data_IF_812381682041
#
_entry.id   IF_812381682041
#
_cell.length_a   1.000
_cell.length_b   1.000
_cell.length_c   1.000
_cell.angle_alpha   90.00
_cell.angle_beta   90.00
_cell.angle_gamma   90.00
#
_symmetry.space_group_name_H-M   'P 1'
#
loop_
_entity.id
_entity.type
_entity.pdbx_description
1 polymer ?
#
# COMPACT_ATOMS: atom_id res chain seq x y z
N UNK A 1 -2.09 -6.99 -10.87
CA UNK A 1 -1.40 -5.62 -10.38
C UNK A 1 0.21 -5.05 -9.81
N UNK A 2 0.63 -6.16 -9.03
CA UNK A 2 2.27 -6.17 -8.83
C UNK A 2 2.77 -7.15 -10.07
N UNK A 3 2.93 -7.31 -10.79
CA UNK A 3 3.50 -8.54 -11.79
C UNK A 3 3.02 -6.82 -12.59
N UNK A 4 2.20 -6.05 -13.11
CA UNK A 4 2.58 -5.09 -14.36
C UNK A 4 3.70 -4.38 -13.84
N UNK A 5 3.69 -3.87 -12.51
CA UNK A 5 4.74 -2.66 -11.81
C UNK A 5 6.00 -3.58 -11.72
N UNK A 6 6.74 -4.89 -11.85
CA UNK A 6 7.86 -5.22 -11.94
C UNK A 6 7.88 -5.36 -13.43
N UNK A 7 7.22 -5.48 -14.44
CA UNK A 7 7.46 -5.25 -15.70
C UNK A 7 7.86 -3.85 -16.30
N UNK A 8 6.96 -2.86 -15.18
CA UNK A 8 7.65 -1.40 -15.75
C UNK A 8 8.98 -1.13 -14.88
N UNK A 9 9.41 -1.67 -13.75
CA UNK A 9 10.60 -1.50 -12.85
C UNK A 9 12.14 -2.05 -14.08
N UNK A 10 11.46 -3.47 -14.56
CA UNK A 10 12.12 -3.65 -15.46
C UNK A 10 12.72 -2.44 -17.09
N UNK A 11 11.58 -2.16 -17.07
CA UNK A 11 11.62 -1.50 -18.59
C UNK A 11 12.16 0.43 -18.19
N UNK A 12 12.53 0.42 -16.97
CA UNK A 12 13.41 1.24 -16.55
C UNK A 12 14.18 1.21 -15.19
N UNK A 13 15.18 -0.01 -16.17
CA UNK A 13 16.34 -0.89 -15.53
C UNK A 13 17.26 0.25 -16.47
N UNK A 14 18.54 0.66 -15.53
CA UNK A 14 19.68 1.53 -16.33
C UNK A 14 20.80 0.85 -15.94
N UNK A 15 21.57 0.45 -17.11
CA UNK A 15 22.66 -0.59 -16.61
C UNK A 15 22.40 -1.98 -16.17
N UNK A 16 21.41 -2.44 -16.27
CA UNK A 16 20.46 -4.02 -15.49
C UNK A 16 19.89 -3.50 -14.30
N UNK A 17 20.15 -3.15 -13.73
CA UNK A 17 19.78 -2.36 -12.29
C UNK A 17 18.88 -1.55 -12.29
N UNK A 18 17.91 -1.82 -10.74
CA UNK A 18 16.95 -2.05 -10.56
C UNK A 18 17.14 -0.05 -9.98
N UNK A 19 16.48 1.15 -10.97
CA UNK A 19 15.83 2.68 -10.49
C UNK A 19 14.97 3.14 -9.43
N UNK A 20 13.84 2.11 -9.80
CA UNK A 20 13.07 2.20 -9.12
C UNK A 20 11.88 1.50 -8.19
N UNK A 21 11.59 1.25 -7.24
CA UNK A 21 10.58 0.60 -6.52
C UNK A 21 9.55 0.86 -6.37
N UNK A 22 8.35 0.18 -7.38
CA UNK A 22 7.42 0.72 -7.45
C UNK A 22 6.10 -0.58 -6.53
N UNK A 23 5.40 -0.55 -5.11
CA UNK A 23 4.88 -0.82 -4.19
C UNK A 23 3.36 -0.98 -4.71
N UNK A 24 2.89 -1.05 -5.48
CA UNK A 24 0.95 -1.55 -6.07
C UNK A 24 0.60 -2.09 -4.68
N UNK A 25 -1.10 -0.53 -4.28
CA UNK A 25 -1.58 -1.35 -3.31
C UNK A 25 -3.44 -0.86 -3.33
N UNK A 26 -3.77 -0.95 -2.06
CA UNK A 26 -4.73 -0.39 -2.11
C UNK A 26 -5.13 0.21 -0.37
N UNK A 27 -6.24 1.36 -0.59
CA UNK A 27 -6.17 2.04 0.66
C UNK A 27 -7.75 1.46 1.16
N UNK A 28 -8.27 1.28 2.01
CA UNK A 28 -9.94 1.92 2.49
C UNK A 28 -9.78 2.65 3.81
N UNK A 29 -10.95 2.60 4.46
CA UNK A 29 -11.28 3.17 6.11
C UNK A 29 -10.36 2.63 6.62
N UNK A 30 -9.87 1.58 6.60
CA UNK A 30 -9.36 1.10 8.21
C UNK A 30 -8.11 0.56 7.80
N UNK A 31 -7.23 0.18 6.46
CA UNK A 31 -6.15 -0.02 6.40
C UNK A 31 -5.58 0.35 4.82
N UNK A 32 -4.19 0.18 5.18
CA UNK A 32 -3.27 0.34 3.72
C UNK A 32 -2.56 -1.40 3.60
N UNK A 33 -2.87 -1.74 2.30
CA UNK A 33 -2.28 -2.83 2.02
C UNK A 33 -1.38 -2.73 0.99
N UNK A 34 -0.28 -3.20 1.06
CA UNK A 34 0.55 -3.25 -0.49
C UNK A 34 0.93 -4.81 -1.08
N UNK A 35 0.89 -5.10 -2.11
CA UNK A 35 1.34 -5.85 -3.02
C UNK A 35 2.93 -6.19 -2.54
N UNK A 36 3.37 -7.20 -2.14
CA UNK A 36 4.54 -7.50 -2.09
C UNK A 36 4.98 -9.12 -2.80
N UNK A 37 6.02 -8.84 -3.69
CA UNK A 37 6.56 -10.57 -3.83
C UNK A 37 7.74 -11.25 -3.34
N UNK A 38 7.64 -10.51 -1.88
CA UNK A 38 8.49 -11.34 -0.90
C UNK A 38 7.75 -11.81 0.33
N UNK A 39 7.66 -13.30 0.53
CA UNK A 39 7.18 -13.81 1.61
C UNK A 39 7.77 -13.28 2.98
N UNK A 40 6.46 -13.27 3.76
CA UNK A 40 7.09 -13.05 5.56
C UNK A 40 5.84 -13.77 6.04
N UNK A 41 6.07 -14.14 7.26
CA UNK A 41 5.23 -14.79 8.20
C UNK A 41 3.60 -14.20 8.08
N UNK A 42 3.24 -12.52 8.35
CA UNK A 42 2.26 -11.79 8.33
C UNK A 42 1.38 -11.52 6.87
N UNK A 43 2.17 -12.35 5.99
CA UNK A 43 1.65 -11.77 4.66
C UNK A 43 0.32 -12.55 4.69
N UNK A 44 -0.29 -12.43 3.42
CA UNK A 44 -1.69 -13.54 3.23
C UNK A 44 -1.45 -13.67 1.62
N UNK A 45 -1.05 -14.87 1.63
CA UNK A 45 -1.17 -15.06 -0.40
C UNK A 45 -2.27 -14.94 -0.89
N UNK A 46 -1.89 -14.28 -2.04
CA UNK A 46 -3.01 -13.96 -2.96
C UNK A 46 -2.84 -14.26 -4.72
N UNK A 47 -2.43 -15.79 -4.40
CA UNK A 47 -1.76 -16.19 -5.92
C UNK A 47 -0.75 -15.57 -6.50
N UNK A 48 -0.12 -16.53 -7.53
CA UNK A 48 1.18 -16.32 -8.47
C UNK A 48 2.41 -15.58 -8.18
N UNK A 49 2.73 -16.22 -6.59
CA UNK A 49 3.79 -15.30 -5.58
C UNK A 49 3.55 -14.30 -5.25
N UNK A 50 2.70 -13.55 -5.41
CA UNK A 50 2.19 -11.71 -4.75
C UNK A 50 1.18 -12.37 -3.49
N UNK A 51 1.80 -11.44 -2.25
CA UNK A 51 1.32 -11.51 -1.19
C UNK A 51 0.92 -9.95 -0.57
N UNK A 52 0.01 -9.78 -0.20
CA UNK A 52 -0.84 -8.84 0.26
C UNK A 52 -0.15 -8.78 1.47
N UNK A 53 0.72 -6.91 2.38
CA UNK A 53 1.55 -7.08 3.29
C UNK A 53 0.18 -5.83 3.99
N UNK A 54 0.00 -6.04 4.93
CA UNK A 54 -0.61 -5.13 6.05
C UNK A 54 0.68 -4.45 6.02
N UNK A 55 0.00 -2.85 5.62
CA UNK A 55 1.14 -1.90 5.89
C UNK A 55 1.14 -1.08 7.34
N UNK A 56 -0.43 -0.28 7.12
CA UNK A 56 -1.10 0.33 8.12
C UNK A 56 -2.33 0.11 8.57
N UNK A 57 -2.94 0.38 10.03
CA UNK A 57 -4.39 0.08 10.36
C UNK A 57 -4.92 1.33 10.67
N UNK A 58 -5.82 1.81 10.45
CA UNK A 58 -6.66 2.85 10.91
C UNK A 58 -7.02 2.73 12.39
N UNK A 59 -6.73 3.62 13.30
CA UNK A 59 -7.15 3.96 14.52
C UNK A 59 -7.13 4.75 15.20
N UNK A 60 -8.17 5.44 16.34
CA UNK A 60 -7.98 6.63 16.89
C UNK A 60 -7.90 8.07 16.21
N UNK A 61 -8.03 7.91 14.82
CA UNK A 61 -7.73 9.27 14.13
C UNK A 61 -6.87 9.03 13.37
N UNK A 62 -6.23 8.31 12.85
CA UNK A 62 -4.83 8.12 12.65
C UNK A 62 -4.17 6.83 12.10
N UNK A 63 -3.75 6.87 11.32
CA UNK A 63 -2.83 5.47 10.81
C UNK A 63 -1.87 5.09 11.21
N UNK A 64 -1.80 4.18 11.96
CA UNK A 64 -0.61 3.16 12.84
C UNK A 64 0.02 2.04 12.03
N UNK A 65 1.26 2.21 11.87
CA UNK A 65 1.79 1.17 11.12
C UNK A 65 1.98 -0.08 12.08
N UNK A 66 2.04 -1.18 11.30
CA UNK A 66 2.53 -2.73 11.95
C UNK A 66 3.63 -2.51 12.28
N UNK A 67 4.38 -3.30 13.16
CA UNK A 67 5.76 -3.87 13.75
C UNK A 67 6.45 -3.44 12.83
N UNK A 68 5.67 -4.37 11.63
CA UNK A 68 6.69 -4.79 10.13
C UNK A 68 6.66 -4.47 8.94
N UNK A 69 6.05 -2.88 9.50
CA UNK A 69 5.96 -1.62 7.79
C UNK A 69 8.13 -1.15 8.02
N UNK A 70 7.46 -0.94 7.15
CA UNK A 70 8.99 0.28 6.49
C UNK A 70 8.81 0.73 7.45
N UNK A 71 10.98 1.59 7.57
CA UNK A 71 11.01 2.48 8.50
C UNK A 71 10.43 3.47 8.80
N UNK A 72 9.78 4.67 7.45
CA UNK A 72 10.14 5.36 6.78
C UNK A 72 7.99 5.43 7.50
N UNK A 73 7.37 4.44 7.21
CA UNK A 73 6.06 4.65 7.48
C UNK A 73 5.70 4.81 8.73
N UNK A 74 6.91 4.04 9.76
CA UNK A 74 7.08 4.17 11.15
C UNK A 74 6.88 5.54 11.43
N UNK A 75 7.73 6.02 10.61
CA UNK A 75 7.91 7.87 11.18
C UNK A 75 7.10 8.56 10.80
N UNK A 76 5.86 8.11 10.38
CA UNK A 76 4.78 9.15 10.37
C UNK A 76 4.29 9.98 9.04
N UNK A 77 5.80 10.26 8.58
CA UNK A 77 5.97 11.11 7.50
C UNK A 77 4.63 11.51 6.73
N UNK A 78 4.04 10.21 6.16
CA UNK A 78 3.43 10.24 5.34
C UNK A 78 1.70 10.46 5.98
N UNK A 79 1.33 10.44 7.21
CA UNK A 79 0.15 10.19 7.93
C UNK A 79 -0.97 11.39 7.22
N UNK A 80 -0.31 12.57 7.07
CA UNK A 80 -1.74 13.86 6.15
C UNK A 80 -1.74 13.16 4.68
N UNK A 81 -0.99 12.55 3.93
CA UNK A 81 -1.23 12.31 3.04
C UNK A 81 -1.96 11.17 3.31
N UNK A 82 -1.88 9.95 3.93
CA UNK A 82 -3.08 8.91 4.34
C UNK A 82 -4.35 9.35 4.19
N UNK A 83 -4.47 10.72 5.47
CA UNK A 83 -5.88 11.18 5.78
C UNK A 83 -6.48 11.86 4.81
N UNK A 84 -5.70 12.49 3.90
CA UNK A 84 -6.50 13.01 2.96
C UNK A 84 -6.89 12.51 1.89
N UNK A 85 -6.57 11.61 1.77
CA UNK A 85 -6.67 10.32 0.65
C UNK A 85 -8.11 9.21 1.29
N UNK A 86 -8.38 9.29 2.97
CA UNK A 86 -8.95 8.56 3.12
C UNK A 86 -10.53 9.51 3.10
N UNK A 87 -10.41 10.78 3.45
CA UNK A 87 -10.92 11.67 3.49
C UNK A 87 -11.87 12.23 1.61
N UNK A 88 -10.79 11.93 0.62
CA UNK A 88 -11.44 11.69 0.08
C UNK A 88 -12.41 10.41 -0.89
N UNK A 89 -11.84 9.70 -0.28
CA UNK A 89 -12.65 8.32 -0.41
C UNK A 89 -13.73 7.92 0.06
N UNK A 90 -14.01 8.83 1.25
CA UNK A 90 -14.74 8.78 2.29
C UNK A 90 -16.13 9.65 1.65
N UNK A 91 -15.87 11.02 1.19
CA UNK A 91 -16.91 11.52 0.06
C UNK A 91 -17.14 10.99 -1.37
N UNK A 92 -16.43 10.15 -1.83
CA UNK A 92 -16.69 9.26 -3.17
C UNK A 92 -17.69 8.42 -2.99
N UNK A 93 -17.45 7.44 -1.32
CA UNK A 93 -18.38 6.68 -1.41
C UNK A 93 -20.21 7.06 -0.74
N UNK A 94 -20.49 8.17 -0.51
CA UNK A 94 -21.58 9.06 0.59
C UNK A 94 -22.06 9.70 -0.85
N UNK A 95 -21.57 9.81 -2.06
CA UNK A 95 -22.26 10.47 -3.49
C UNK A 95 -22.21 9.19 -4.26
N UNK A 96 -22.17 7.32 -4.35
CA UNK A 96 -22.40 6.54 -5.13
C UNK A 96 -23.30 5.71 -3.96
N UNK A 97 -23.52 5.76 -2.83
CA UNK A 97 -24.39 5.19 -2.19
C UNK A 97 -25.74 6.14 -1.47
N UNK A 98 -26.20 6.74 -2.63
CA UNK A 98 -27.67 7.67 -2.01
C UNK A 98 -28.45 6.67 -1.11
N UNK A 99 -28.73 7.33 0.01
CA UNK A 99 -29.69 6.70 0.66
C UNK A 99 -31.21 7.48 0.21
#
# INVERSE_FOLDING_TARGET
MKTETNKIEERLLVDGKRKVNLDPGYMDYNKVILASAKYNSQKIYLGRGIYADPTLWYEKGEFEPYPYSFPDFKTKMYSSVFLHIRALFKGQRRKSDPT
#
